data_IF_757890906573
#
_entry.id   IF_757890906573
#
_cell.length_a   1.000
_cell.length_b   1.000
_cell.length_c   1.000
_cell.angle_alpha   90.00
_cell.angle_beta   90.00
_cell.angle_gamma   90.00
#
_symmetry.space_group_name_H-M   'P 1'
#
loop_
_entity.id
_entity.type
_entity.pdbx_description
1 polymer ?
#
# COMPACT_ATOMS: atom_id res chain seq x y z
N UNK A 1 -25.04 9.72 16.82
CA UNK A 1 -24.30 9.79 17.29
C UNK A 1 -23.52 8.65 17.98
N UNK A 2 -24.78 8.56 19.21
CA UNK A 2 -24.37 7.80 20.61
C UNK A 2 -24.03 6.09 19.89
N UNK A 3 -24.53 5.72 18.62
CA UNK A 3 -23.65 4.22 18.26
C UNK A 3 -22.45 4.08 17.46
N UNK A 4 -22.64 5.09 16.94
CA UNK A 4 -20.85 5.74 16.87
C UNK A 4 -19.70 5.77 17.55
N UNK A 5 -20.27 5.99 19.24
CA UNK A 5 -19.22 6.28 20.14
C UNK A 5 -19.15 5.58 21.10
N UNK A 6 -20.07 4.65 21.16
CA UNK A 6 -20.19 3.52 22.19
C UNK A 6 -19.68 2.28 21.58
N UNK A 7 -20.67 1.63 20.11
CA UNK A 7 -20.07 0.73 19.46
C UNK A 7 -19.52 0.92 17.80
N UNK A 8 -18.71 1.57 17.66
CA UNK A 8 -18.06 1.97 16.03
C UNK A 8 -18.05 1.08 15.15
N UNK A 9 -17.18 -0.06 15.98
CA UNK A 9 -17.05 -1.45 14.64
C UNK A 9 -18.48 -1.44 14.14
N UNK A 10 -19.52 -2.01 15.36
CA UNK A 10 -20.88 -2.29 14.96
C UNK A 10 -21.39 -1.08 14.13
N UNK A 11 -21.07 0.04 14.49
CA UNK A 11 -21.88 1.16 13.83
C UNK A 11 -21.22 1.25 12.32
N UNK A 12 -20.23 1.37 12.01
CA UNK A 12 -19.18 0.99 10.78
C UNK A 12 -19.91 -0.06 9.71
N UNK A 13 -20.41 -1.03 10.00
CA UNK A 13 -20.86 -2.37 9.82
C UNK A 13 -22.66 -2.30 9.52
N UNK A 14 -22.80 -1.77 10.52
CA UNK A 14 -24.17 -1.67 9.98
C UNK A 14 -24.99 -0.65 8.51
N UNK A 15 -23.68 0.27 9.30
CA UNK A 15 -24.00 1.95 8.04
C UNK A 15 -23.62 1.16 6.28
N UNK A 16 -22.21 0.32 6.01
CA UNK A 16 -21.90 -0.18 5.54
C UNK A 16 -22.42 -1.05 4.40
N UNK A 17 -23.52 -2.01 5.76
CA UNK A 17 -24.57 -3.03 4.98
C UNK A 17 -25.70 -2.07 4.34
N UNK A 18 -26.31 -1.24 5.53
CA UNK A 18 -26.93 -0.44 4.98
C UNK A 18 -26.94 0.22 3.55
N UNK A 19 -26.13 1.02 3.07
CA UNK A 19 -25.00 1.44 1.96
C UNK A 19 -25.20 0.83 0.98
N UNK A 20 -24.62 -0.76 1.40
CA UNK A 20 -24.61 -1.74 -0.18
C UNK A 20 -26.16 -1.72 -0.51
N UNK A 21 -27.03 -2.07 0.69
CA UNK A 21 -28.60 -2.14 -0.11
C UNK A 21 -29.19 -1.48 -0.56
N UNK A 22 -28.94 -0.28 -0.06
CA UNK A 22 -29.65 1.39 -0.43
C UNK A 22 -29.39 1.44 -1.68
N UNK A 23 -27.78 1.75 -1.57
CA UNK A 23 -27.24 2.28 -3.20
C UNK A 23 -27.82 1.63 -4.44
N UNK A 24 -28.06 2.44 -5.54
CA UNK A 24 -28.69 1.88 -6.54
C UNK A 24 -27.16 1.03 -7.29
N UNK A 25 -27.67 0.61 -7.41
CA UNK A 25 -26.69 -0.33 -8.47
C UNK A 25 -25.92 0.03 -9.23
N UNK A 26 -24.72 1.47 -8.96
CA UNK A 26 -23.43 1.49 -9.59
C UNK A 26 -22.58 0.56 -9.73
N UNK A 27 -22.93 -0.26 -10.89
CA UNK A 27 -21.55 -1.27 -10.92
C UNK A 27 -20.80 -1.11 -12.10
N UNK A 28 -20.08 0.12 -11.52
CA UNK A 28 -18.58 0.66 -12.50
C UNK A 28 -17.86 -0.75 -11.64
N UNK A 29 -17.88 -1.74 -12.80
CA UNK A 29 -16.82 -2.39 -13.31
C UNK A 29 -15.58 -2.25 -13.91
N UNK A 30 -14.29 -2.81 -13.99
CA UNK A 30 -13.65 -3.00 -14.81
C UNK A 30 -13.86 -3.62 -16.05
N UNK A 31 -13.93 -3.04 -16.78
CA UNK A 31 -14.12 -3.21 -18.42
C UNK A 31 -13.13 -3.24 -18.81
N UNK A 32 -12.83 -4.45 -19.41
CA UNK A 32 -11.60 -4.62 -20.83
C UNK A 32 -11.62 -3.77 -22.01
N UNK A 33 -13.25 -3.69 -22.19
CA UNK A 33 -13.54 -3.20 -23.59
C UNK A 33 -13.47 -1.81 -23.57
N UNK A 34 -13.26 -0.64 -22.90
CA UNK A 34 -12.90 0.18 -22.39
C UNK A 34 -11.19 0.44 -22.62
N UNK A 35 -10.12 -0.36 -22.70
CA UNK A 35 -8.85 -0.57 -22.85
C UNK A 35 -8.48 -1.17 -23.81
N UNK A 36 -7.63 -0.66 -24.87
CA UNK A 36 -7.65 -1.10 -26.34
C UNK A 36 -6.27 -2.36 -26.29
N UNK A 37 -6.70 -3.67 -26.95
CA UNK A 37 -5.90 -4.27 -26.76
C UNK A 37 -4.15 -4.14 -26.88
N UNK A 38 -4.05 -3.11 -27.90
CA UNK A 38 -2.24 -2.89 -27.73
C UNK A 38 -2.03 -1.95 -26.02
N UNK A 39 -3.01 -1.60 -25.11
CA UNK A 39 -3.00 -0.82 -24.47
C UNK A 39 -2.89 -2.18 -23.01
N UNK A 40 -3.54 -3.09 -23.28
CA UNK A 40 -3.55 -4.06 -22.48
C UNK A 40 -2.49 -5.33 -21.95
N UNK A 41 -2.13 -5.56 -23.57
CA UNK A 41 -0.49 -6.17 -23.81
C UNK A 41 0.36 -5.12 -23.07
N UNK A 42 0.47 -3.56 -23.52
CA UNK A 42 1.46 -2.86 -23.05
C UNK A 42 1.62 -3.05 -21.39
N UNK A 43 0.29 -2.70 -20.46
CA UNK A 43 0.44 -2.74 -19.17
C UNK A 43 0.92 -4.31 -18.97
N UNK A 44 0.39 -5.38 -19.06
CA UNK A 44 0.70 -6.91 -18.95
C UNK A 44 2.19 -7.30 -19.13
N UNK A 45 2.54 -6.91 -19.95
CA UNK A 45 4.35 -6.51 -20.40
C UNK A 45 5.42 -5.86 -19.13
N UNK A 46 4.60 -4.67 -19.58
CA UNK A 46 5.29 -3.51 -18.67
C UNK A 46 5.29 -3.96 -16.87
N UNK A 47 4.26 -4.44 -16.27
CA UNK A 47 4.08 -4.94 -14.85
C UNK A 47 4.91 -6.23 -15.15
N UNK A 48 4.86 -7.31 -15.65
CA UNK A 48 6.15 -8.43 -15.57
C UNK A 48 7.08 -8.33 -15.67
N UNK A 49 8.08 -6.90 -16.23
CA UNK A 49 9.18 -7.42 -16.00
C UNK A 49 9.66 -6.23 -15.33
N UNK A 50 8.43 -5.14 -15.48
CA UNK A 50 8.63 -4.51 -13.68
C UNK A 50 9.27 -5.23 -12.38
N UNK A 51 8.49 -5.91 -12.42
CA UNK A 51 8.31 -6.96 -11.04
C UNK A 51 9.27 -8.18 -11.03
N UNK A 52 9.65 -7.94 -12.44
CA UNK A 52 10.98 -8.83 -13.06
C UNK A 52 10.20 -10.38 -12.73
N UNK A 53 9.62 -10.79 -13.11
CA UNK A 53 8.50 -12.01 -13.20
C UNK A 53 8.35 -12.62 -14.52
N UNK A 54 9.67 -12.35 -15.23
CA UNK A 54 8.92 -13.34 -16.50
C UNK A 54 9.75 -14.50 -16.72
N UNK A 55 9.89 -15.40 -15.22
CA UNK A 55 10.11 -16.91 -15.51
C UNK A 55 9.68 -17.45 -14.06
N UNK A 56 9.01 -18.69 -14.56
CA UNK A 56 9.45 -19.33 -12.99
C UNK A 56 7.84 -18.74 -12.17
N UNK A 57 6.91 -18.57 -13.09
CA UNK A 57 5.60 -18.24 -12.18
C UNK A 57 4.94 -19.08 -11.50
N UNK A 58 4.57 -18.92 -10.23
CA UNK A 58 3.94 -19.65 -9.15
C UNK A 58 2.33 -19.96 -10.08
N UNK A 59 1.73 -20.99 -9.26
CA UNK A 59 0.22 -21.32 -10.41
C UNK A 59 -0.59 -19.84 -9.74
N UNK A 60 -0.63 -19.21 -8.53
CA UNK A 60 -1.33 -18.16 -8.14
C UNK A 60 -0.32 -17.26 -7.43
N UNK A 61 -0.89 -15.82 -8.06
CA UNK A 61 0.44 -14.77 -8.45
C UNK A 61 -0.63 -13.68 -7.59
N UNK A 62 -0.53 -13.24 -6.83
CA UNK A 62 -1.38 -12.26 -5.76
C UNK A 62 -0.71 -10.97 -6.68
N UNK A 63 -1.80 -9.78 -6.90
CA UNK A 63 -1.81 -8.53 -7.53
C UNK A 63 -2.39 -7.73 -6.04
N UNK A 64 -1.54 -6.92 -5.19
CA UNK A 64 -1.85 -7.30 -3.84
C UNK A 64 -1.63 -5.28 -3.78
N UNK A 65 -3.14 -4.67 -4.13
CA UNK A 65 -2.95 -3.38 -3.80
C UNK A 65 -3.38 -2.54 -2.12
N UNK A 66 -2.87 -1.77 -1.44
CA UNK A 66 -2.86 -1.01 -0.65
C UNK A 66 -4.46 -0.18 -0.46
N UNK A 67 -5.27 0.03 0.59
CA UNK A 67 -6.45 0.94 0.94
C UNK A 67 -5.56 1.03 2.51
N UNK A 68 -6.53 2.20 3.15
CA UNK A 68 -7.03 1.87 4.64
C UNK A 68 -8.60 1.97 4.64
N UNK A 69 -8.48 2.52 6.01
CA UNK A 69 -9.79 2.87 6.58
C UNK A 69 -9.83 3.36 8.32
N UNK A 70 -10.45 4.41 7.98
CA UNK A 70 -10.27 5.32 9.10
C UNK A 70 -11.89 6.14 8.77
N UNK A 71 -12.17 6.87 9.80
CA UNK A 71 -13.23 7.98 10.18
C UNK A 71 -12.90 8.75 10.44
N UNK A 72 -13.25 9.79 10.52
CA UNK A 72 -13.49 11.64 10.95
C UNK A 72 -12.08 11.92 10.56
N UNK A 73 -11.24 11.54 9.16
CA UNK A 73 -10.25 12.10 9.16
C UNK A 73 -9.70 12.80 7.57
N UNK A 74 -9.34 13.70 8.35
CA UNK A 74 -8.91 15.02 7.09
C UNK A 74 -7.47 14.37 6.11
N UNK A 75 -6.52 13.73 7.60
CA UNK A 75 -5.70 13.45 6.12
C UNK A 75 -5.94 11.80 5.68
N UNK A 76 -7.35 11.56 5.98
CA UNK A 76 -6.96 9.98 5.78
C UNK A 76 -6.70 9.58 4.33
N UNK A 77 -6.47 10.27 3.48
CA UNK A 77 -6.38 9.94 1.55
C UNK A 77 -4.08 9.65 1.65
N UNK A 78 -3.93 10.33 2.82
CA UNK A 78 -2.35 10.06 3.18
C UNK A 78 -1.74 8.08 3.78
N UNK A 79 -3.10 7.57 4.24
CA UNK A 79 -2.70 6.55 5.01
C UNK A 79 -3.07 5.62 3.88
N UNK A 80 -4.54 6.22 2.91
CA UNK A 80 -4.19 5.28 1.30
C UNK A 80 -2.61 4.95 0.65
N UNK A 81 -2.98 4.31 -0.68
CA UNK A 81 -1.74 4.34 -1.33
C UNK A 81 -1.26 6.00 -2.00
N UNK A 82 0.58 6.35 -1.80
CA UNK A 82 0.53 7.22 -2.33
C UNK A 82 0.41 7.38 -3.91
N UNK A 83 1.31 6.08 -4.39
CA UNK A 83 1.53 5.95 -5.41
C UNK A 83 0.02 6.29 -6.26
N UNK A 84 -1.23 5.54 -5.92
CA UNK A 84 -2.27 5.28 -6.43
C UNK A 84 -3.33 6.90 -5.89
N UNK A 85 -2.33 7.90 -5.40
CA UNK A 85 -3.22 9.43 -5.26
C UNK A 85 -3.82 9.41 -4.75
N UNK A 86 -3.69 9.07 -2.98
CA UNK A 86 -4.33 8.87 -2.28
C UNK A 86 -5.74 7.78 -1.97
N UNK A 87 -6.05 7.54 -2.78
CA UNK A 87 -6.92 6.42 -3.08
C UNK A 87 -6.22 4.54 -2.84
N UNK A 88 -7.60 3.57 -3.04
CA UNK A 88 -7.29 2.48 -2.88
C UNK A 88 -6.65 1.97 -4.47
N UNK A 89 -5.62 1.17 -4.38
CA UNK A 89 -5.30 0.90 -5.53
C UNK A 89 -5.98 -0.83 -6.09
N UNK A 90 -7.08 -1.07 -5.62
CA UNK A 90 -7.50 -1.72 -5.72
C UNK A 90 -8.03 -2.23 -6.86
N UNK A 91 -8.78 -0.80 -7.83
CA UNK A 91 -8.86 -0.79 -8.78
C UNK A 91 -8.05 -1.47 -10.33
N UNK A 92 -6.91 -0.71 -9.97
CA UNK A 92 -5.85 -1.22 -10.82
C UNK A 92 -5.35 -3.13 -10.72
N UNK A 93 -5.20 -3.04 -9.34
CA UNK A 93 -5.37 -4.86 -9.19
C UNK A 93 -6.03 -5.71 -10.04
N UNK A 94 -6.88 -5.41 -10.02
CA UNK A 94 -8.80 -6.14 -10.69
C UNK A 94 -8.25 -5.62 -12.46
N UNK A 95 -8.25 -4.51 -12.24
CA UNK A 95 -7.66 -4.78 -13.95
C UNK A 95 -6.62 -5.53 -14.90
N UNK A 96 -5.62 -5.18 -14.13
CA UNK A 96 -4.39 -6.11 -14.22
C UNK A 96 -4.40 -7.47 -13.90
N UNK A 97 -5.37 -8.11 -12.92
CA UNK A 97 -5.47 -9.57 -12.76
C UNK A 97 -6.22 -10.05 -13.96
N UNK A 98 -7.11 -9.04 -14.19
CA UNK A 98 -7.94 -9.47 -15.82
C UNK A 98 -7.61 -10.04 -16.72
N UNK A 99 -6.47 -8.62 -17.08
CA UNK A 99 -5.91 -8.79 -18.21
C UNK A 99 -4.68 -9.55 -18.12
N UNK A 100 -4.24 -10.18 -17.15
CA UNK A 100 -3.06 -10.99 -17.26
C UNK A 100 -3.70 -13.01 -17.39
N UNK A 101 -5.17 -12.40 -17.14
CA UNK A 101 -6.13 -13.76 -16.76
C UNK A 101 -6.49 -13.69 -18.37
N UNK A 102 -6.60 -12.99 -19.50
CA UNK A 102 -7.02 -12.70 -20.67
C UNK A 102 -5.99 -14.00 -22.01
N UNK A 103 -6.63 -14.94 -22.54
CA UNK A 103 -5.81 -16.05 -23.41
C UNK A 103 -5.14 -15.23 -24.31
N UNK A 104 -6.17 -13.86 -24.99
CA UNK A 104 -5.27 -13.12 -26.08
C UNK A 104 -4.19 -12.86 -25.79
N UNK A 105 -3.97 -11.94 -24.70
CA UNK A 105 -2.77 -11.18 -24.33
C UNK A 105 -1.56 -12.01 -23.64
N UNK A 106 -2.20 -12.98 -22.96
CA UNK A 106 -1.22 -13.99 -22.97
C UNK A 106 -0.06 -14.71 -24.35
N UNK A 107 -1.32 -14.82 -25.20
CA UNK A 107 -0.69 -14.98 -26.34
C UNK A 107 0.07 -14.32 -26.76
N UNK A 108 -0.34 -13.07 -27.02
CA UNK A 108 0.47 -11.58 -27.37
C UNK A 108 2.06 -12.03 -26.71
N UNK A 109 1.83 -12.08 -25.06
CA UNK A 109 3.09 -12.03 -24.10
C UNK A 109 4.41 -13.07 -24.89
N UNK A 110 3.62 -14.44 -25.03
CA UNK A 110 4.13 -15.33 -25.77
C UNK A 110 5.43 -15.01 -26.67
N UNK A 111 5.11 -14.46 -27.57
CA UNK A 111 5.82 -13.45 -28.64
C UNK A 111 6.95 -12.54 -28.37
N UNK A 112 6.43 -11.86 -27.49
CA UNK A 112 7.57 -11.35 -26.23
C UNK A 112 8.48 -12.18 -25.55
N UNK A 113 8.26 -13.71 -25.90
CA UNK A 113 9.64 -14.25 -24.92
C UNK A 113 8.96 -14.36 -23.06
N UNK A 114 7.40 -14.09 -23.10
CA UNK A 114 7.21 -13.77 -21.44
C UNK A 114 6.17 -15.31 -21.87
N UNK A 115 6.48 -16.54 -21.40
CA UNK A 115 5.55 -17.40 -21.08
C UNK A 115 4.84 -17.62 -19.72
N UNK A 116 3.69 -17.33 -19.49
CA UNK A 116 2.68 -17.42 -18.01
C UNK A 116 1.73 -19.16 -18.50
N UNK A 117 2.21 -20.33 -17.91
CA UNK A 117 1.84 -21.10 -17.84
C UNK A 117 -0.10 -21.18 -17.99
N UNK A 118 -0.84 -21.78 -18.17
CA UNK A 118 -2.18 -21.82 -17.99
C UNK A 118 -2.47 -21.85 -16.26
N UNK A 119 -1.48 -22.87 -16.22
CA UNK A 119 -2.00 -22.94 -14.55
C UNK A 119 -1.54 -22.10 -13.90
N UNK A 120 -1.06 -20.97 -13.94
CA UNK A 120 -1.28 -19.69 -13.41
C UNK A 120 -2.66 -19.08 -13.57
N UNK A 121 -2.80 -18.23 -12.08
CA UNK A 121 -4.43 -17.61 -12.10
C UNK A 121 -3.67 -16.57 -11.14
N UNK A 122 -3.82 -15.30 -11.88
CA UNK A 122 -3.49 -13.78 -11.54
C UNK A 122 -4.72 -13.29 -10.03
N UNK A 123 -4.20 -13.19 -9.18
CA UNK A 123 -5.66 -12.78 -8.02
C UNK A 123 -5.56 -11.00 -8.10
N UNK A 124 -6.50 -10.52 -7.87
CA UNK A 124 -6.72 -9.34 -7.24
C UNK A 124 -6.66 -9.43 -5.41
N UNK A 125 -6.45 -8.99 -4.91
CA UNK A 125 -5.86 -8.31 -3.64
C UNK A 125 -5.84 -7.27 -2.81
N UNK A 126 -6.43 -6.87 -1.78
CA UNK A 126 -6.36 -5.17 -0.92
C UNK A 126 -5.63 -5.61 0.47
N UNK A 127 -4.95 -5.22 0.90
CA UNK A 127 -4.45 -5.13 2.03
C UNK A 127 -4.45 -3.51 2.94
N UNK A 128 -5.60 -3.66 3.41
CA UNK A 128 -5.84 -2.49 4.69
C UNK A 128 -4.69 -2.17 5.69
N UNK A 129 -4.55 -1.12 5.38
CA UNK A 129 -3.02 -0.69 6.11
C UNK A 129 -3.54 -0.63 7.49
N UNK A 130 -4.66 0.16 7.86
CA UNK A 130 -5.24 0.47 9.10
C UNK A 130 -5.09 -1.08 10.27
N UNK A 131 -5.72 -1.87 9.75
CA UNK A 131 -6.52 -3.21 9.63
C UNK A 131 -5.47 -4.46 9.77
N UNK A 132 -4.66 -4.48 8.94
CA UNK A 132 -3.69 -5.58 8.43
C UNK A 132 -4.61 -7.14 7.60
N UNK A 133 -5.79 -6.01 7.49
CA UNK A 133 -6.47 -7.25 6.45
C UNK A 133 -6.27 -7.48 5.27
N UNK A 134 -6.24 -8.55 4.79
CA UNK A 134 -6.44 -8.80 3.04
C UNK A 134 -7.54 -9.09 2.73
N UNK A 135 -8.16 -8.58 2.18
CA UNK A 135 -9.02 -9.04 0.83
C UNK A 135 -9.06 -9.71 -0.52
N UNK A 136 -9.55 -10.85 -0.58
CA UNK A 136 -9.46 -11.17 -2.03
C UNK A 136 -10.02 -11.25 -2.44
N UNK A 137 -9.72 -11.15 -3.83
CA UNK A 137 -11.00 -10.70 -5.06
C UNK A 137 -10.96 -11.92 -6.33
N UNK A 138 -11.34 -12.97 -6.05
CA UNK A 138 -11.12 -14.26 -6.97
C UNK A 138 -12.51 -13.46 -8.44
N UNK A 139 -12.13 -13.73 -9.49
CA UNK A 139 -12.97 -13.45 -10.80
C UNK A 139 -12.58 -14.32 -11.66
N UNK A 140 -13.63 -14.46 -12.10
CA UNK A 140 -14.00 -15.89 -13.00
C UNK A 140 -13.87 -17.64 -12.54
N UNK A 141 -13.11 -17.92 -13.80
CA UNK A 141 -12.95 -19.52 -13.84
C UNK A 141 -12.16 -20.12 -13.36
N UNK A 142 -11.90 -20.98 -12.06
CA UNK A 142 -10.35 -21.13 -12.11
C UNK A 142 -10.28 -22.92 -11.24
N UNK A 143 -9.29 -23.37 -11.14
CA UNK A 143 -9.13 -24.92 -11.05
C UNK A 143 -9.69 -25.13 -9.26
N UNK A 144 -10.08 -26.83 -9.34
CA UNK A 144 -10.11 -26.78 -7.70
C UNK A 144 -8.72 -26.56 -6.97
N UNK A 145 -7.79 -27.01 -7.41
CA UNK A 145 -6.23 -26.51 -7.02
C UNK A 145 -6.26 -25.39 -7.23
N UNK A 146 -6.52 -24.51 -7.53
CA UNK A 146 -6.41 -22.93 -7.17
C UNK A 146 -7.32 -22.60 -6.47
N UNK A 147 -8.63 -22.68 -5.64
CA UNK A 147 -9.40 -22.48 -4.98
C UNK A 147 -8.84 -23.04 -3.71
N UNK A 148 -7.91 -24.20 -3.64
CA UNK A 148 -7.24 -24.56 -2.14
C UNK A 148 -6.29 -23.69 -1.87
N UNK A 149 -5.57 -23.52 -2.70
CA UNK A 149 -4.12 -22.45 -2.97
C UNK A 149 -4.80 -21.12 -1.89
N UNK A 150 -6.24 -20.73 -2.77
CA UNK A 150 -6.60 -19.49 -2.49
C UNK A 150 -7.31 -19.36 -0.83
N UNK A 151 -7.61 -20.70 -0.46
CA UNK A 151 -8.38 -20.83 0.97
C UNK A 151 -7.01 -21.19 1.80
N UNK A 152 -5.96 -22.01 1.60
CA UNK A 152 -4.91 -21.76 1.97
C UNK A 152 -4.10 -20.47 2.73
N UNK A 153 -4.15 -19.69 1.35
CA UNK A 153 -3.79 -18.25 1.58
C UNK A 153 -4.82 -17.28 2.42
N UNK A 154 -5.57 -17.48 2.44
CA UNK A 154 -6.84 -17.20 3.45
C UNK A 154 -6.61 -17.43 4.41
N UNK A 155 -6.24 -18.53 5.12
CA UNK A 155 -5.71 -18.98 6.27
C UNK A 155 -4.23 -18.24 6.94
N UNK A 156 -3.40 -17.86 5.88
CA UNK A 156 -1.75 -17.53 6.13
C UNK A 156 -1.84 -16.01 6.76
N UNK A 157 -2.64 -15.24 5.67
CA UNK A 157 -3.18 -13.91 6.27
C UNK A 157 -3.95 -13.68 7.11
N UNK A 158 -5.16 -14.62 7.54
CA UNK A 158 -5.26 -13.79 9.15
C UNK A 158 -4.61 -14.13 10.09
N UNK A 159 -3.34 -15.00 10.15
CA UNK A 159 -2.34 -15.25 11.07
C UNK A 159 -1.60 -14.09 10.93
N UNK A 160 -0.94 -13.95 10.09
CA UNK A 160 -0.28 -12.26 9.23
C UNK A 160 -0.63 -11.17 10.31
N UNK A 161 -2.05 -11.46 9.76
CA UNK A 161 -3.00 -10.15 10.59
C UNK A 161 -2.55 -10.04 11.95
N UNK A 162 -2.92 -11.17 12.83
CA UNK A 162 -2.66 -11.29 14.27
C UNK A 162 -1.52 -11.00 14.20
N UNK A 163 -0.10 -11.35 14.03
CA UNK A 163 1.10 -11.18 14.15
C UNK A 163 1.48 -9.85 14.02
N UNK A 164 0.83 -8.85 12.88
CA UNK A 164 0.97 -7.54 12.77
C UNK A 164 0.41 -6.54 13.87
N UNK A 165 -0.88 -7.13 14.11
CA UNK A 165 -2.16 -6.17 15.09
C UNK A 165 -1.33 -6.18 16.37
N UNK A 166 -0.73 -7.51 16.53
CA UNK A 166 0.18 -7.79 18.15
C UNK A 166 1.39 -6.77 18.14
N UNK A 167 2.07 -6.17 16.92
CA UNK A 167 3.41 -5.67 16.64
C UNK A 167 2.71 -4.33 17.48
N UNK A 168 1.37 -3.91 16.47
CA UNK A 168 1.13 -2.69 16.31
C UNK A 168 0.21 -2.23 17.75
N UNK A 169 -0.21 -2.91 17.94
CA UNK A 169 -0.48 -2.45 19.68
C UNK A 169 0.18 -2.75 20.67
N UNK A 170 1.63 -2.95 20.41
CA UNK A 170 2.62 -2.44 21.44
C UNK A 170 3.29 -1.29 21.14
N UNK A 171 3.55 -1.17 19.89
CA UNK A 171 3.75 0.37 19.24
C UNK A 171 3.25 1.75 19.98
N UNK A 172 1.53 1.15 20.01
CA UNK A 172 1.36 1.81 20.33
C UNK A 172 1.19 2.39 21.67
N UNK A 173 1.68 1.86 22.52
CA UNK A 173 1.29 2.00 24.03
C UNK A 173 0.46 1.11 24.69
N UNK A 174 -0.24 0.41 23.93
CA UNK A 174 -1.45 -0.46 24.79
C UNK A 174 -0.76 -1.37 25.56
N UNK A 175 -0.86 -1.31 26.77
CA UNK A 175 -0.91 -2.76 27.48
C UNK A 175 -2.38 -3.55 28.28
N UNK A 176 -3.05 -3.90 26.66
CA UNK A 176 -3.80 -4.76 26.52
C UNK A 176 -3.40 -5.95 26.29
N UNK A 177 -4.05 -6.99 27.18
CA UNK A 177 -3.48 -8.25 26.51
C UNK A 177 -3.11 -9.25 25.10
N UNK A 178 -2.44 -9.66 24.78
CA UNK A 178 -2.12 -10.02 23.49
C UNK A 178 -3.14 -10.47 22.15
N UNK A 179 -4.63 -10.99 23.22
CA UNK A 179 -5.67 -11.28 22.78
C UNK A 179 -6.29 -10.25 22.08
N UNK A 180 -6.43 -9.12 22.79
CA UNK A 180 -7.55 -7.79 22.02
C UNK A 180 -6.50 -7.30 21.26
N UNK A 181 -5.44 -7.32 20.55
CA UNK A 181 -4.92 -6.56 19.92
C UNK A 181 -5.72 -6.35 18.37
N UNK A 182 -6.18 -7.45 17.43
CA UNK A 182 -6.90 -7.32 16.58
C UNK A 182 -8.15 -6.83 16.75
N UNK A 183 -9.06 -6.78 17.72
CA UNK A 183 -9.83 -5.72 18.16
C UNK A 183 -10.04 -4.26 18.70
N UNK A 184 -8.61 -4.38 19.28
CA UNK A 184 -8.07 -3.05 19.10
C UNK A 184 -7.85 -2.27 18.13
N UNK A 185 -7.09 -2.75 16.89
CA UNK A 185 -6.89 -2.26 15.78
C UNK A 185 -8.15 -1.91 15.09
N UNK A 186 -8.75 -3.11 14.74
CA UNK A 186 -10.09 -2.68 14.16
C UNK A 186 -11.18 -1.96 15.08
N UNK A 187 -10.81 -1.35 16.05
CA UNK A 187 -11.86 -0.53 16.76
C UNK A 187 -11.84 0.69 16.60
N UNK A 188 -9.97 1.02 16.48
CA UNK A 188 -8.84 2.29 16.23
C UNK A 188 -9.55 2.81 14.61
N UNK A 189 -9.59 1.71 13.40
CA UNK A 189 -9.96 2.62 12.15
C UNK A 189 -11.19 2.31 12.20
N UNK A 190 -12.38 2.05 12.88
CA UNK A 190 -13.19 2.65 13.28
C UNK A 190 -14.27 3.73 14.29
N UNK A 191 -13.43 3.91 15.09
CA UNK A 191 -13.42 5.58 16.25
C UNK A 191 -13.29 6.18 15.74
N UNK A 192 -14.46 7.29 15.47
CA UNK A 192 -14.56 8.69 15.10
C UNK A 192 -13.56 9.67 15.51
N UNK A 193 -13.55 9.41 17.22
CA UNK A 193 -12.29 10.28 17.49
C UNK A 193 -11.25 9.97 17.56
N UNK A 194 -10.74 8.77 16.82
CA UNK A 194 -9.21 8.84 16.86
C UNK A 194 -8.61 9.62 16.16
N UNK A 195 -7.71 10.09 16.52
CA UNK A 195 -6.40 11.54 16.23
C UNK A 195 -5.54 10.54 15.59
N UNK A 196 -5.31 9.14 15.84
CA UNK A 196 -4.28 8.16 15.16
C UNK A 196 -4.77 6.96 15.07
N UNK A 197 -5.40 6.26 14.30
CA UNK A 197 -6.00 5.08 13.63
C UNK A 197 -5.10 4.25 13.35
N UNK A 198 -4.01 4.74 12.53
CA UNK A 198 -2.78 4.14 12.31
C UNK A 198 -1.38 4.81 12.38
N UNK A 199 -0.17 4.31 12.47
CA UNK A 199 1.15 5.33 12.21
C UNK A 199 1.15 5.89 10.81
N UNK A 200 0.31 4.83 9.27
CA UNK A 200 1.22 4.96 8.13
C UNK A 200 2.15 4.59 7.75
N UNK A 201 2.99 4.95 7.00
CA UNK A 201 4.19 5.07 6.54
C UNK A 201 5.27 5.46 7.75
N UNK A 202 5.26 5.86 9.06
CA UNK A 202 6.18 7.05 9.92
C UNK A 202 7.12 6.02 10.52
N UNK A 203 8.01 6.19 10.60
CA UNK A 203 9.70 5.67 11.27
C UNK A 203 10.19 4.32 9.25
N UNK A 204 9.41 5.01 8.10
CA UNK A 204 10.00 4.63 7.02
C UNK A 204 11.32 5.29 6.76
N UNK A 205 12.52 3.93 6.50
CA UNK A 205 14.03 4.83 6.61
C UNK A 205 14.67 4.25 5.24
N UNK A 206 14.60 3.42 4.65
CA UNK A 206 15.23 2.70 3.52
C UNK A 206 14.13 2.03 2.49
N UNK A 207 15.22 2.07 1.60
CA UNK A 207 14.04 1.11 0.40
C UNK A 207 15.18 0.18 0.05
N UNK A 208 15.25 -0.87 -0.13
CA UNK A 208 16.02 -2.02 -0.66
C UNK A 208 15.21 -2.61 -1.90
N UNK A 209 16.17 -2.43 -3.06
CA UNK A 209 16.40 -2.89 -4.38
C UNK A 209 17.39 -4.16 -4.38
N UNK A 210 17.26 -5.21 -4.15
CA UNK A 210 17.57 -6.14 -3.84
C UNK A 210 17.18 -7.74 -4.17
N UNK A 211 18.00 -8.70 -4.29
CA UNK A 211 17.23 -9.89 -4.41
C UNK A 211 16.68 -10.49 -3.19
N UNK A 212 15.32 -11.47 -3.08
CA UNK A 212 14.66 -11.87 -1.84
C UNK A 212 15.37 -12.41 -0.78
N UNK A 213 16.35 -13.47 -1.70
CA UNK A 213 16.99 -13.91 -0.95
C UNK A 213 18.03 -12.95 0.27
N UNK A 214 18.70 -12.14 -0.26
CA UNK A 214 19.33 -11.58 -0.09
C UNK A 214 18.47 -10.61 1.52
N UNK A 215 17.51 -10.39 1.62
CA UNK A 215 16.43 -9.74 2.22
C UNK A 215 15.76 -10.36 3.49
N UNK A 216 15.57 -11.96 2.85
CA UNK A 216 14.41 -12.63 3.58
C UNK A 216 14.94 -12.95 5.29
N UNK A 217 15.97 -13.02 5.43
CA UNK A 217 16.30 -13.60 6.46
C UNK A 217 16.76 -11.99 7.66
N UNK A 218 16.56 -10.87 7.07
CA UNK A 218 16.80 -9.60 8.06
C UNK A 218 15.27 -9.22 8.58
N UNK A 219 15.35 -8.57 9.92
CA UNK A 219 14.28 -8.25 10.38
C UNK A 219 14.24 -6.50 10.42
N UNK A 220 13.62 -6.08 9.36
CA UNK A 220 13.32 -4.22 8.90
C UNK A 220 12.81 -3.75 10.02
N UNK A 221 12.22 -4.16 10.83
CA UNK A 221 11.52 -3.45 12.22
C UNK A 221 10.28 -2.70 11.45
N UNK A 222 9.78 -2.68 10.27
CA UNK A 222 8.93 -2.67 9.51
C UNK A 222 9.27 -0.55 8.79
N UNK A 223 10.04 -0.93 8.61
CA UNK A 223 11.18 0.71 8.55
C UNK A 223 11.55 0.75 6.77
N UNK A 224 11.75 -0.69 5.88
CA UNK A 224 12.39 -0.33 5.22
C UNK A 224 11.12 -1.03 3.72
N UNK A 225 11.44 0.02 2.45
CA UNK A 225 10.40 -0.78 1.45
C UNK A 225 11.60 -1.93 0.74
N UNK A 226 10.62 -3.00 0.69
CA UNK A 226 11.30 -4.10 -0.42
C UNK A 226 11.01 -4.06 -1.74
N UNK A 227 11.77 -4.09 -2.47
CA UNK A 227 11.94 -4.33 -4.24
C UNK A 227 12.99 -5.68 -4.44
N UNK A 228 12.07 -6.45 -5.27
CA UNK A 228 12.92 -7.82 -5.81
C UNK A 228 13.70 -7.59 -6.84
N UNK A 229 14.75 -7.37 -6.93
CA UNK A 229 16.07 -7.09 -8.38
C UNK A 229 16.79 -7.86 -8.29
N UNK A 230 17.58 -8.14 -10.08
CA UNK A 230 18.26 -8.70 -9.52
C UNK A 230 19.30 -8.23 -11.15
N UNK A 231 20.18 -8.11 -11.17
CA UNK A 231 20.50 -7.23 -12.05
C UNK A 231 21.35 -7.82 -13.31
N UNK A 232 21.62 -9.35 -12.63
CA UNK A 232 21.66 -10.40 -13.94
C UNK A 232 20.28 -11.03 -15.13
N UNK A 233 19.96 -10.15 -14.59
CA UNK A 233 18.46 -9.93 -15.80
C UNK A 233 17.80 -9.04 -16.10
N UNK A 234 19.34 -7.77 -15.86
CA UNK A 234 18.87 -6.59 -16.20
C UNK A 234 20.27 -6.28 -16.71
N UNK A 235 20.73 -6.79 -17.89
CA UNK A 235 22.54 -6.50 -18.45
C UNK A 235 21.90 -5.39 -19.63
N UNK A 236 20.85 -4.27 -19.13
CA UNK A 236 20.85 -3.34 -19.99
C UNK A 236 20.45 -2.61 -18.77
N UNK A 237 20.60 -2.73 -17.19
CA UNK A 237 19.54 -1.56 -16.42
C UNK A 237 18.47 -0.63 -16.32
N UNK A 238 18.04 -0.96 -17.37
CA UNK A 238 16.39 -0.46 -17.85
C UNK A 238 15.34 -0.56 -16.54
N UNK A 239 15.33 -1.97 -15.95
CA UNK A 239 14.66 -2.66 -14.82
C UNK A 239 14.62 -1.60 -13.91
N UNK A 240 16.01 -1.46 -13.98
CA UNK A 240 16.58 -0.75 -12.49
C UNK A 240 16.76 0.84 -12.81
N UNK A 241 16.32 1.63 -14.03
CA UNK A 241 16.18 2.76 -14.00
C UNK A 241 14.77 3.43 -13.71
N UNK A 242 13.98 2.22 -14.24
CA UNK A 242 12.54 2.22 -14.27
C UNK A 242 12.73 1.98 -12.66
N UNK A 243 12.45 1.19 -11.79
CA UNK A 243 12.54 0.77 -10.07
C UNK A 243 13.55 2.44 -9.78
N UNK A 244 14.01 3.25 -9.85
CA UNK A 244 14.81 4.42 -9.29
C UNK A 244 13.79 5.54 -9.86
N UNK A 245 12.97 5.64 -10.85
CA UNK A 245 12.15 6.75 -11.44
C UNK A 245 11.25 6.80 -11.04
N UNK A 246 10.62 5.32 -10.35
CA UNK A 246 8.85 5.83 -9.98
C UNK A 246 9.36 5.20 -8.44
N UNK A 247 8.85 3.59 -8.54
CA UNK A 247 8.75 2.85 -6.96
C UNK A 247 10.17 4.00 -5.88
N UNK A 248 10.99 4.21 -6.01
CA UNK A 248 12.40 5.36 -5.34
C UNK A 248 11.85 6.56 -4.98
N UNK A 249 11.48 7.48 -6.00
CA UNK A 249 10.66 8.53 -6.03
C UNK A 249 9.45 8.41 -5.41
N UNK A 250 8.28 7.43 -5.28
CA UNK A 250 7.32 7.40 -4.72
C UNK A 250 8.01 7.32 -2.87
N UNK A 251 8.64 6.10 -2.77
CA UNK A 251 9.50 5.84 -1.72
C UNK A 251 9.73 7.46 -0.84
N UNK A 252 10.62 8.05 -1.60
CA UNK A 252 11.57 9.22 -1.40
C UNK A 252 10.32 10.34 -1.34
N UNK A 253 9.41 10.38 -1.76
CA UNK A 253 7.90 11.49 -1.25
C UNK A 253 7.64 11.64 -0.49
N UNK A 254 7.12 9.72 -0.09
CA UNK A 254 6.68 9.44 1.40
C UNK A 254 7.81 9.85 2.19
N UNK A 255 8.94 9.44 2.33
CA UNK A 255 10.00 10.25 3.34
C UNK A 255 10.07 10.78 3.62
N UNK A 256 10.03 12.10 2.42
CA UNK A 256 10.61 13.32 2.80
C UNK A 256 8.93 14.17 3.40
N UNK A 257 7.75 13.83 3.33
CA UNK A 257 6.77 13.99 4.06
C UNK A 257 6.78 13.55 5.44
N UNK A 258 6.97 12.76 6.01
CA UNK A 258 7.47 12.50 7.09
C UNK A 258 8.58 13.43 8.11
N UNK A 259 9.95 13.16 6.99
CA UNK A 259 10.88 14.11 7.26
C UNK A 259 10.52 15.25 7.64
N UNK A 260 9.74 16.68 6.40
CA UNK A 260 9.40 18.20 7.08
C UNK A 260 8.28 17.91 8.08
N UNK A 261 7.32 17.20 8.36
CA UNK A 261 6.16 17.16 8.94
C UNK A 261 7.21 16.97 10.25
N UNK A 262 8.00 16.31 10.78
CA UNK A 262 8.70 15.85 11.71
C UNK A 262 9.89 16.93 12.41
N UNK A 263 10.53 17.84 11.62
CA UNK A 263 11.53 18.52 11.41
C UNK A 263 10.72 19.60 11.85
N UNK A 264 9.51 20.37 11.30
CA UNK A 264 9.06 21.51 11.53
C UNK A 264 7.29 21.56 11.33
N UNK A 265 6.78 20.93 12.25
CA UNK A 265 5.42 20.75 11.88
C UNK A 265 4.50 21.70 11.53
N UNK A 266 4.95 23.02 11.95
CA UNK A 266 4.20 24.35 11.88
C UNK A 266 4.89 24.72 10.68
N UNK A 267 5.90 24.74 9.89
CA UNK A 267 6.44 25.23 8.60
C UNK A 267 6.04 24.47 7.28
N UNK A 268 5.76 22.95 7.72
CA UNK A 268 5.98 21.52 6.49
C UNK A 268 4.81 20.60 7.18
N UNK A 269 4.26 20.96 8.10
CA UNK A 269 3.37 20.07 8.42
C UNK A 269 2.01 20.63 8.66
N UNK A 270 1.05 19.65 9.05
CA UNK A 270 -0.49 20.56 9.14
C UNK A 270 -1.00 20.74 10.41
N UNK A 271 -0.03 21.44 11.46
CA UNK A 271 -0.26 21.42 12.73
C UNK A 271 -1.18 20.52 13.43
N UNK A 272 -2.03 20.59 14.51
CA UNK A 272 -2.79 19.96 15.28
C UNK A 272 -4.45 19.01 14.65
N UNK A 273 -4.52 17.64 14.36
CA UNK A 273 -5.77 17.14 14.03
C UNK A 273 -6.90 18.10 14.82
N UNK A 274 -6.43 18.12 15.90
CA UNK A 274 -7.57 18.53 16.94
C UNK A 274 -8.77 19.87 15.86
N UNK A 275 -7.70 21.08 15.60
CA UNK A 275 -8.07 22.10 14.59
C UNK A 275 -8.41 22.38 13.41
N UNK A 276 -8.06 20.91 12.40
CA UNK A 276 -8.15 21.16 10.92
C UNK A 276 -9.60 21.40 10.42
N UNK A 277 -9.42 22.10 9.69
CA UNK A 277 -10.55 22.19 8.80
C UNK A 277 -9.74 21.78 7.14
N UNK A 278 -10.60 21.38 6.70
CA UNK A 278 -10.69 20.64 5.23
C UNK A 278 -10.52 22.09 3.89
N UNK A 279 -9.90 22.94 3.49
CA UNK A 279 -10.58 24.24 2.68
C UNK A 279 -9.69 23.60 0.88
N UNK A 280 -11.16 24.20 0.47
CA UNK A 280 -11.00 23.81 -0.82
C UNK A 280 -10.59 22.46 -1.08
N UNK A 281 -10.63 21.60 -0.65
CA UNK A 281 -10.63 20.15 -1.01
C UNK A 281 -9.31 19.40 -1.13
N UNK A 282 -8.21 20.34 -1.17
CA UNK A 282 -6.52 20.41 -1.39
C UNK A 282 -5.92 20.58 -0.47
N UNK A 283 -6.13 21.21 0.65
CA UNK A 283 -5.37 21.56 1.59
C UNK A 283 -6.19 21.75 2.91
N UNK A 284 -5.59 22.02 3.85
CA UNK A 284 -5.81 21.98 5.22
C UNK A 284 -5.69 23.83 5.64
N UNK A 285 -6.67 23.91 6.75
CA UNK A 285 -6.36 25.23 7.73
C UNK A 285 -6.36 24.66 8.99
N UNK A 286 -6.27 25.59 9.83
CA UNK A 286 -5.70 25.46 11.51
C UNK A 286 -6.74 26.30 12.14
N UNK A 287 -7.46 25.71 12.80
CA UNK A 287 -8.45 27.08 13.50
C UNK A 287 -9.21 28.19 12.19
N UNK A 288 -9.53 28.81 12.81
CA UNK A 288 -10.47 29.58 12.34
C UNK A 288 -9.31 30.56 10.81
N UNK A 289 -8.24 30.88 10.76
CA UNK A 289 -7.49 31.20 9.85
C UNK A 289 -6.06 31.07 10.19
N UNK A 290 -5.48 30.52 9.04
CA UNK A 290 -4.31 29.69 9.11
C UNK A 290 -3.63 29.95 7.48
N UNK A 291 -2.42 30.29 7.44
CA UNK A 291 -2.14 29.52 5.93
C UNK A 291 -2.42 28.45 5.55
N UNK A 292 -2.37 28.00 4.11
CA UNK A 292 -2.99 26.78 3.43
C UNK A 292 -1.55 25.62 4.24
N UNK A 293 -1.85 24.65 4.61
CA UNK A 293 -1.41 23.40 5.34
C UNK A 293 -1.89 22.36 4.03
N UNK A 294 -0.21 21.81 4.33
CA UNK A 294 0.07 20.40 2.75
C UNK A 294 0.63 19.20 3.38
N UNK A 295 1.25 19.37 4.90
CA UNK A 295 1.89 18.40 5.50
C UNK A 295 1.11 17.90 6.28
N UNK A 296 1.81 16.65 7.21
CA UNK A 296 1.57 15.61 7.90
C UNK A 296 1.38 16.17 9.39
N UNK A 297 0.43 15.79 10.19
CA UNK A 297 -0.28 16.35 11.43
C UNK A 297 0.61 15.64 12.56
N UNK A 298 0.73 16.57 13.53
CA UNK A 298 1.71 16.57 14.69
C UNK A 298 0.97 15.11 15.35
N UNK A 299 0.31 14.53 15.15
CA UNK A 299 -0.63 13.37 15.69
C UNK A 299 0.36 12.33 15.06
N UNK A 300 0.26 12.26 13.49
CA UNK A 300 1.04 11.30 12.44
C UNK A 300 2.38 10.80 13.02
N UNK A 301 3.13 12.37 13.27
CA UNK A 301 5.06 12.16 13.61
C UNK A 301 5.22 11.98 14.84
N UNK A 302 4.02 12.22 15.74
CA UNK A 302 4.91 12.59 17.19
C UNK A 302 3.81 11.44 17.83
N UNK A 303 4.50 10.63 19.00
CA UNK A 303 3.91 10.03 20.28
C UNK A 303 2.95 10.90 21.28
N UNK A 304 3.88 11.69 21.33
CA UNK A 304 3.23 12.64 22.62
C UNK A 304 4.12 13.99 22.55
N UNK A 305 3.39 15.09 23.19
CA UNK A 305 3.90 16.42 22.83
C UNK A 305 5.43 16.61 22.59
N UNK A 306 6.25 15.63 23.55
CA UNK A 306 7.59 15.79 23.32
C UNK A 306 8.25 14.55 22.56
N UNK A 307 7.50 13.81 22.14
CA UNK A 307 8.39 12.59 21.79
C UNK A 307 8.12 12.80 20.36
N UNK A 308 9.12 12.36 19.12
CA UNK A 308 8.89 12.28 17.61
C UNK A 308 8.83 10.35 17.66
N UNK A 309 7.41 9.73 16.97
CA UNK A 309 7.47 8.70 16.63
C UNK A 309 8.24 8.54 15.20
N UNK A 310 8.43 9.22 14.31
CA UNK A 310 9.32 9.21 13.25
C UNK A 310 10.76 9.99 13.59
N UNK A 311 11.66 9.50 13.29
CA UNK A 311 13.03 9.82 13.52
C UNK A 311 13.09 10.89 12.08
N UNK A 312 13.47 12.05 11.86
CA UNK A 312 13.74 12.81 10.90
C UNK A 312 14.76 12.62 10.17
N UNK A 313 15.13 11.95 9.01
CA UNK A 313 15.93 11.37 8.12
C UNK A 313 15.24 10.89 6.78
N UNK A 314 16.49 11.27 5.90
CA UNK A 314 16.52 10.88 4.11
C UNK A 314 15.85 9.64 4.10
N UNK A 315 15.85 9.28 3.08
CA UNK A 315 15.53 7.88 2.62
C UNK A 315 17.05 7.19 2.44
N UNK A 316 17.50 6.09 3.26
CA UNK A 316 18.55 5.58 2.63
C UNK A 316 17.96 4.13 1.82
N UNK A 317 18.31 4.44 0.17
CA UNK A 317 18.25 3.53 -1.06
C UNK A 317 19.31 2.68 -1.16
N UNK A 318 19.27 1.35 -1.24
CA UNK A 318 20.26 0.38 -1.37
C UNK A 318 20.42 -0.36 -2.50
N UNK A 319 20.62 -0.48 -3.18
CA UNK A 319 21.18 -1.42 -4.67
C UNK A 319 21.80 -2.51 -4.95
N UNK A 320 21.65 -3.70 -4.77
CA UNK A 320 22.24 -4.38 -5.35
C UNK A 320 22.23 -4.78 -7.01
N UNK A 321 23.31 -4.16 -7.43
CA UNK A 321 24.45 -3.70 -8.71
C UNK A 321 25.64 -3.84 -8.77
N UNK A 322 26.22 -4.63 -10.35
CA UNK A 322 27.27 -5.29 -9.99
C UNK A 322 28.28 -4.03 -10.13
N UNK A 323 29.86 -4.47 -9.59
CA UNK A 323 30.71 -3.35 -9.42
C UNK A 323 31.20 -3.00 -10.83
N UNK A 324 31.28 -1.70 -11.23
CA UNK A 324 32.14 -1.09 -12.80
C UNK A 324 31.37 -1.08 -13.86
N UNK A 325 29.96 -1.75 -13.58
CA UNK A 325 29.26 -1.97 -14.91
C UNK A 325 27.86 -0.67 -15.53
N UNK A 326 27.69 -0.09 -14.60
CA UNK A 326 26.32 0.96 -14.17
C UNK A 326 26.34 2.04 -13.62
N UNK A 327 27.63 2.78 -14.12
CA UNK A 327 27.78 4.75 -13.22
C UNK A 327 27.71 5.10 -15.32
N UNK A 328 25.94 4.90 -15.03
CA UNK A 328 25.13 6.32 -15.57
C UNK A 328 24.02 6.90 -14.97
N UNK A 329 24.01 6.53 -13.31
CA UNK A 329 23.37 7.23 -12.86
C UNK A 329 23.81 8.28 -12.12
N UNK A 330 23.70 9.38 -13.01
CA UNK A 330 23.17 10.68 -12.83
C UNK A 330 21.99 11.34 -12.18
N UNK A 331 22.33 10.32 -11.27
CA UNK A 331 20.62 10.68 -9.79
C UNK A 331 21.32 11.50 -8.06
N UNK A 332 22.32 12.17 -8.48
CA UNK A 332 22.26 12.72 -6.97
C UNK A 332 20.80 13.43 -6.60
N UNK A 333 20.32 12.62 -5.70
CA UNK A 333 18.71 12.92 -5.22
C UNK A 333 19.66 13.35 -3.92
N UNK A 334 19.00 14.79 -3.69
CA UNK A 334 19.76 15.29 -2.37
C UNK A 334 18.75 14.94 -1.38
#
# INVERSE_FOLDING_TARGET
MLVRTVSPVFAVRFFNYLIEKIRPCSVLFPSLDTISFEDQCYYAESIIKTINLSKNFSSLVVLCAHGSTTENNSYGTALHCGACSGHSGIGNAKVLAKILNEERVRNHLSKSKIFIPETTYFLAAEHNTTTDEVKLYPEGSYSAAIEEKINQLKKDLKEARKINSQRRSREMLVNKSQDKSLEYTTRKSADWAQVRPEWGLAKNASFFIAPWHITKKLDFEGRAFLHSYDYRQDLGGTILEQILTAPMIVAQWINAQYLFSTLDNGAYGSGSKITQNITGKVALMQGNASDLMNGLPFQSVYKNDTTSYHVPMRLITIVWAPWGGWIKLSAVIF
#
